data_IF_158297431375
#
_entry.id   IF_158297431375
#
_cell.length_a   1.000
_cell.length_b   1.000
_cell.length_c   1.000
_cell.angle_alpha   90.00
_cell.angle_beta   90.00
_cell.angle_gamma   90.00
#
_symmetry.space_group_name_H-M   'P 1'
#
loop_
_entity.id
_entity.type
_entity.pdbx_description
1 polymer ?
#
# COMPACT_ATOMS: atom_id res chain seq x y z
N UNK A 1 7.39 -18.99 -1.11
CA UNK A 1 8.69 -18.28 -0.61
C UNK A 1 8.45 -17.02 -1.55
N UNK A 2 7.74 -16.10 -1.71
CA UNK A 2 8.46 -14.63 -2.33
C UNK A 2 9.66 -14.27 -1.88
N UNK A 3 10.49 -14.10 -2.25
CA UNK A 3 11.73 -13.25 -2.04
C UNK A 3 11.17 -11.84 -1.40
N UNK A 4 11.68 -11.40 -0.30
CA UNK A 4 11.34 -10.39 0.37
C UNK A 4 12.41 -8.99 -0.59
N UNK A 5 11.68 -8.49 -0.99
CA UNK A 5 12.14 -7.61 -2.19
C UNK A 5 11.10 -6.30 -2.39
N UNK A 6 11.95 -4.80 -3.44
CA UNK A 6 10.96 -4.15 -3.36
C UNK A 6 9.87 -4.82 -4.19
N UNK A 7 9.10 -3.96 -4.24
CA UNK A 7 7.66 -4.33 -5.63
C UNK A 7 7.54 -3.33 -6.35
N UNK A 8 7.37 -3.09 -7.49
CA UNK A 8 6.67 -2.03 -8.49
C UNK A 8 4.89 -1.63 -7.56
N UNK A 9 4.56 -0.44 -7.60
CA UNK A 9 3.57 0.17 -6.73
C UNK A 9 2.39 -0.32 -7.30
N UNK A 10 2.18 -1.10 -8.74
CA UNK A 10 1.24 -1.70 -9.30
C UNK A 10 1.12 -2.79 -8.89
N UNK A 11 2.08 -3.55 -8.77
CA UNK A 11 2.29 -4.86 -8.20
C UNK A 11 1.92 -5.32 -6.59
N UNK A 12 2.19 -4.34 -5.44
CA UNK A 12 1.78 -3.86 -4.39
C UNK A 12 0.26 -3.62 -4.11
N UNK A 13 -0.32 -2.64 -4.60
CA UNK A 13 -1.58 -2.41 -5.11
C UNK A 13 -2.68 -3.61 -4.93
N UNK A 14 -2.05 -4.76 -6.38
CA UNK A 14 -2.46 -5.94 -6.42
C UNK A 14 -2.53 -6.98 -5.40
N UNK A 15 -1.49 -7.12 -4.84
CA UNK A 15 -0.95 -8.25 -3.53
C UNK A 15 -1.54 -7.64 -2.17
N UNK A 16 -2.59 -6.64 -2.34
CA UNK A 16 -3.02 -5.51 -0.86
C UNK A 16 -4.29 -5.93 -1.35
N UNK A 17 -4.84 -5.55 -2.19
CA UNK A 17 -6.17 -5.62 -2.27
C UNK A 17 -6.83 -7.33 -1.53
N UNK A 18 -6.17 -8.26 -1.88
CA UNK A 18 -7.09 -9.57 -0.59
C UNK A 18 -7.50 -9.07 0.59
N UNK A 19 -6.48 -8.50 1.17
CA UNK A 19 -6.83 -7.70 2.54
C UNK A 19 -7.12 -6.33 2.78
N UNK A 20 -8.15 -5.60 1.84
CA UNK A 20 -9.13 -5.22 1.66
C UNK A 20 -8.74 -3.62 1.42
N UNK A 21 -7.17 -3.94 1.66
CA UNK A 21 -6.77 -2.36 1.23
C UNK A 21 -7.07 -1.42 0.00
N UNK A 22 -7.10 -0.39 0.34
CA UNK A 22 -7.37 0.48 -1.33
C UNK A 22 -6.19 1.52 -0.99
N UNK A 23 -6.45 1.90 -2.48
CA UNK A 23 -5.44 3.20 -2.49
C UNK A 23 -6.37 4.49 -3.14
N UNK A 24 -6.61 5.53 -2.14
CA UNK A 24 -6.81 6.96 -2.48
C UNK A 24 -5.67 7.69 -3.26
N UNK A 25 -5.85 8.16 -4.71
CA UNK A 25 -4.72 8.95 -5.50
C UNK A 25 -5.75 10.40 -5.04
N UNK A 26 -4.52 11.19 -4.83
CA UNK A 26 -5.05 12.36 -4.66
C UNK A 26 -4.82 13.19 -5.68
N UNK A 27 -5.61 14.10 -6.41
CA UNK A 27 -6.02 14.83 -7.35
C UNK A 27 -5.20 16.40 -6.87
N UNK A 28 -4.03 16.49 -6.35
CA UNK A 28 -3.18 17.56 -5.80
C UNK A 28 -1.77 17.82 -5.99
N UNK A 29 -1.35 18.76 -5.29
CA UNK A 29 0.36 19.19 -5.76
C UNK A 29 1.07 18.37 -4.69
N UNK A 30 1.19 17.00 -5.40
CA UNK A 30 2.04 16.46 -4.75
C UNK A 30 2.16 14.65 -5.37
N UNK A 31 3.41 14.34 -5.68
CA UNK A 31 3.44 12.68 -6.07
C UNK A 31 2.84 11.65 -4.78
N UNK A 32 2.22 12.05 -4.39
CA UNK A 32 1.47 11.31 -3.35
C UNK A 32 -0.16 10.23 -3.73
N UNK A 33 0.52 9.22 -2.49
CA UNK A 33 -0.58 8.29 -2.92
C UNK A 33 -0.81 7.71 -0.92
N UNK A 34 -2.39 7.30 -0.73
CA UNK A 34 -2.72 6.98 0.30
C UNK A 34 -3.33 5.49 0.20
N UNK A 35 -2.77 4.47 0.78
CA UNK A 35 -2.96 3.33 1.08
C UNK A 35 -4.12 3.62 2.55
N UNK A 36 -5.04 2.74 2.48
CA UNK A 36 -5.94 2.87 3.81
C UNK A 36 -6.49 1.46 3.67
N UNK A 37 -6.78 1.01 5.16
CA UNK A 37 -7.40 0.16 5.12
C UNK A 37 -8.82 0.72 5.89
N UNK A 38 -10.15 0.04 5.01
CA UNK A 38 -10.81 0.59 6.02
C UNK A 38 -11.28 0.12 6.46
N UNK A 39 -12.18 0.69 7.99
CA UNK A 39 -12.72 0.04 8.86
C UNK A 39 -14.26 -0.58 8.73
N UNK A 40 -14.88 -0.12 7.49
CA UNK A 40 -15.80 -0.69 6.94
C UNK A 40 -15.95 -0.91 5.05
N UNK A 41 -16.62 -1.41 4.63
CA UNK A 41 -16.90 -1.25 3.05
C UNK A 41 -17.17 -0.08 2.65
N UNK A 42 -16.85 0.46 1.65
CA UNK A 42 -16.72 2.29 0.95
C UNK A 42 -16.22 2.75 2.00
N UNK A 43 -15.87 2.80 3.49
CA UNK A 43 -15.69 3.84 4.47
C UNK A 43 -14.18 4.86 3.78
N UNK A 44 -13.65 5.78 4.31
CA UNK A 44 -12.93 6.94 3.93
C UNK A 44 -11.71 6.97 5.03
N UNK A 45 -12.05 5.93 6.45
CA UNK A 45 -12.06 6.27 7.55
C UNK A 45 -11.19 4.42 8.15
N UNK A 46 -10.25 4.57 8.92
CA UNK A 46 -9.17 3.52 9.30
C UNK A 46 -7.55 3.92 9.16
N UNK A 47 -6.81 3.32 9.12
CA UNK A 47 -5.52 3.01 9.58
C UNK A 47 -5.22 3.70 7.79
N UNK A 48 -4.23 4.84 7.41
CA UNK A 48 -3.71 5.11 6.08
C UNK A 48 -2.45 4.92 6.44
N UNK A 49 -1.57 4.96 5.49
CA UNK A 49 -0.13 4.88 5.29
C UNK A 49 -0.20 5.95 3.59
N UNK A 50 0.53 6.96 3.76
CA UNK A 50 0.84 7.51 2.80
C UNK A 50 2.49 7.01 2.46
N UNK A 51 2.16 7.15 0.83
CA UNK A 51 3.50 6.60 0.05
C UNK A 51 4.01 7.83 -0.89
N UNK A 52 5.06 8.62 -1.75
CA UNK A 52 5.27 8.58 -3.08
C UNK A 52 5.27 8.28 -3.93
N UNK A 53 4.42 8.53 -4.68
CA UNK A 53 4.48 7.99 -6.39
C UNK A 53 5.20 8.67 -7.49
N UNK A 54 6.18 8.78 -7.67
CA UNK A 54 6.87 9.30 -8.80
C UNK A 54 6.62 8.58 -10.29
N UNK A 55 5.72 8.03 -10.93
CA UNK A 55 4.90 7.29 -11.44
C UNK A 55 4.33 5.90 -11.63
N UNK A 56 4.55 5.42 -12.48
CA UNK A 56 3.84 3.95 -13.12
C UNK A 56 5.14 3.03 -12.52
N UNK A 57 5.96 3.05 -12.74
CA UNK A 57 7.57 2.79 -11.76
C UNK A 57 8.13 2.71 -11.07
N UNK A 58 7.40 3.37 -10.00
CA UNK A 58 7.65 3.99 -8.99
C UNK A 58 7.88 1.99 -8.34
N UNK A 59 9.02 2.06 -7.59
CA UNK A 59 9.50 0.51 -7.03
C UNK A 59 9.26 1.20 -5.28
N UNK A 60 8.75 0.35 -4.59
CA UNK A 60 8.78 0.57 -3.24
C UNK A 60 9.63 -0.46 -2.62
N UNK A 61 10.47 -0.14 -1.73
CA UNK A 61 11.34 -0.40 -0.80
C UNK A 61 10.93 -1.52 0.03
N UNK A 62 11.34 -3.04 0.53
CA UNK A 62 10.97 -3.51 1.21
C UNK A 62 10.41 -3.29 2.75
N UNK A 63 11.60 -2.05 3.38
CA UNK A 63 10.89 -1.38 4.40
C UNK A 63 10.10 -0.56 4.64
N UNK A 64 9.65 -0.11 3.47
CA UNK A 64 8.28 1.08 3.26
C UNK A 64 7.28 0.16 3.42
N UNK A 65 7.24 -1.35 2.25
CA UNK A 65 6.45 -2.17 2.68
C UNK A 65 6.13 -2.58 4.35
N UNK A 66 6.99 -3.48 4.70
CA UNK A 66 6.88 -3.52 6.11
C UNK A 66 6.32 -3.10 6.99
N UNK A 67 6.88 -1.33 6.78
CA UNK A 67 6.27 -0.30 8.20
C UNK A 67 4.62 0.12 7.67
N UNK A 68 3.83 -0.28 6.12
CA UNK A 68 3.12 -0.47 5.68
C UNK A 68 2.20 -1.48 6.17
N UNK A 69 2.73 -2.84 6.22
CA UNK A 69 2.01 -3.84 6.70
C UNK A 69 1.70 -3.98 8.05
N UNK A 70 2.79 -3.61 8.99
CA UNK A 70 2.97 -3.49 10.22
C UNK A 70 1.44 -2.07 10.65
N UNK A 71 1.32 -1.39 10.45
CA UNK A 71 0.34 -0.42 10.70
C UNK A 71 -1.40 -1.34 10.04
N UNK A 72 -1.10 -2.17 9.11
CA UNK A 72 -2.49 -2.88 8.70
C UNK A 72 -2.98 -3.80 9.38
N UNK A 73 -1.70 -4.43 10.20
CA UNK A 73 -1.40 -5.68 10.75
C UNK A 73 -1.33 -7.33 10.01
N UNK A 74 -1.11 -6.94 8.70
CA UNK A 74 -0.99 -8.03 7.96
C UNK A 74 0.57 -8.78 7.98
N UNK A 75 0.41 -10.18 8.31
CA UNK A 75 1.86 -10.90 8.63
C UNK A 75 2.01 -12.16 7.68
N UNK A 76 1.03 -12.15 6.45
CA UNK A 76 1.03 -13.53 5.60
C UNK A 76 1.72 -12.99 4.22
N UNK A 77 1.68 -11.60 3.86
CA UNK A 77 2.14 -11.17 3.01
C UNK A 77 3.02 -11.78 1.86
N UNK A 78 4.26 -11.94 3.26
CA UNK A 78 5.02 -12.55 1.33
C UNK A 78 5.37 -14.16 1.25
N UNK A 79 4.31 -15.17 1.89
CA UNK A 79 4.15 -16.49 2.30
C UNK A 79 3.93 -16.68 0.41
#
# INVERSE_FOLDING_TARGET
MSKKGPLKLRELKKRLKPYGVIVIEKRGKGSELIFLLPNSPGSKQGPQYPIKNHGKGTEISWQVIGALLRRFNITDFWD
#
